data_IF_844248024086
#
_entry.id   IF_844248024086
#
_cell.length_a   1.000
_cell.length_b   1.000
_cell.length_c   1.000
_cell.angle_alpha   90.00
_cell.angle_beta   90.00
_cell.angle_gamma   90.00
#
_symmetry.space_group_name_H-M   'P 1'
#
loop_
_entity.id
_entity.type
_entity.pdbx_description
1 polymer ?
#
# COMPACT_ATOMS: atom_id res chain seq x y z
N UNK A 1 -0.39 -12.34 -12.57
CA UNK A 1 -0.46 -12.90 -11.74
C UNK A 1 -1.32 -14.71 -11.93
N UNK A 2 -1.00 -15.60 -11.40
CA UNK A 2 -2.21 -16.74 -11.49
C UNK A 2 -2.52 -16.68 -9.94
N UNK A 3 -3.78 -16.72 -9.81
CA UNK A 3 -4.48 -16.92 -8.60
C UNK A 3 -5.50 -18.29 -9.18
N UNK A 4 -5.42 -18.64 -10.15
CA UNK A 4 -6.01 -20.15 -10.36
C UNK A 4 -5.64 -21.26 -9.46
N UNK A 5 -4.12 -21.32 -9.19
CA UNK A 5 -3.03 -22.33 -8.12
C UNK A 5 -3.98 -22.05 -6.77
N UNK A 6 -3.92 -21.02 -6.67
CA UNK A 6 -4.33 -20.56 -5.54
C UNK A 6 -5.79 -20.42 -4.72
N UNK A 7 -6.95 -20.34 -5.70
CA UNK A 7 -8.05 -20.67 -5.63
C UNK A 7 -9.17 -21.74 -5.88
N UNK A 8 -9.98 -22.51 -4.87
CA UNK A 8 -10.08 -23.51 -4.86
C UNK A 8 -10.80 -24.29 -6.41
N UNK A 9 -10.68 -25.57 -6.59
CA UNK A 9 -11.28 -26.25 -7.91
C UNK A 9 -12.64 -25.84 -8.14
N UNK A 10 -12.36 -25.67 -9.21
CA UNK A 10 -14.08 -25.32 -10.17
C UNK A 10 -14.34 -24.32 -9.68
N UNK A 11 -14.19 -23.11 -9.12
CA UNK A 11 -14.70 -22.23 -8.49
C UNK A 11 -14.64 -20.87 -9.07
N UNK A 12 -15.77 -19.49 -9.60
CA UNK A 12 -15.37 -18.72 -10.29
C UNK A 12 -15.38 -17.79 -9.58
N UNK A 13 -13.79 -16.93 -9.79
CA UNK A 13 -14.02 -15.52 -9.14
C UNK A 13 -13.50 -15.08 -10.48
N UNK A 14 -13.15 -13.29 -10.03
CA UNK A 14 -12.56 -12.46 -10.53
C UNK A 14 -11.85 -11.71 -10.30
N UNK A 15 -10.71 -11.40 -10.35
CA UNK A 15 -9.64 -10.79 -10.29
C UNK A 15 -9.61 -9.17 -10.68
N UNK A 16 -9.32 -8.27 -10.05
CA UNK A 16 -9.06 -6.72 -10.18
C UNK A 16 -7.93 -5.95 -9.52
N UNK A 17 -7.28 -5.17 -10.14
CA UNK A 17 -6.02 -4.54 -10.42
C UNK A 17 -5.71 -3.42 -10.54
N UNK A 18 -6.13 -2.60 -9.79
CA UNK A 18 -5.84 -0.39 -10.04
C UNK A 18 -4.33 -0.64 -9.44
N UNK A 19 -3.53 0.02 -9.90
CA UNK A 19 -2.28 1.10 -9.11
C UNK A 19 -2.47 2.29 -10.24
N UNK A 20 -1.63 3.55 -9.16
CA UNK A 20 -1.19 4.60 -9.82
C UNK A 20 -0.12 4.50 -10.62
N UNK A 21 0.05 5.40 -11.78
CA UNK A 21 1.44 5.61 -12.29
C UNK A 21 2.50 5.90 -11.04
N UNK A 22 3.54 6.04 -11.31
CA UNK A 22 4.16 6.20 -10.07
C UNK A 22 4.80 7.92 -10.25
N UNK A 23 4.21 8.99 -8.99
CA UNK A 23 4.24 10.03 -8.36
C UNK A 23 5.76 10.05 -7.88
N UNK A 24 6.39 11.22 -7.68
CA UNK A 24 7.11 12.04 -6.73
C UNK A 24 6.83 12.16 -5.32
N UNK A 25 6.94 11.80 -4.26
CA UNK A 25 6.45 12.30 -3.05
C UNK A 25 7.59 12.38 -1.93
N UNK A 26 7.42 12.78 -1.27
CA UNK A 26 8.53 13.38 0.31
C UNK A 26 9.11 12.06 0.37
N UNK A 27 10.48 11.84 0.88
CA UNK A 27 11.46 11.16 0.70
C UNK A 27 11.01 10.08 1.95
N UNK A 28 11.37 9.44 2.34
CA UNK A 28 10.64 8.65 3.68
C UNK A 28 11.46 8.63 4.55
N UNK A 29 12.72 8.67 4.88
CA UNK A 29 13.53 8.91 5.20
C UNK A 29 14.06 10.08 5.72
N UNK A 30 14.31 11.38 7.11
CA UNK A 30 15.48 12.48 6.71
C UNK A 30 16.48 12.25 6.74
N UNK A 31 17.47 12.11 5.18
CA UNK A 31 18.10 12.46 4.18
C UNK A 31 18.37 13.57 4.53
N UNK A 32 19.92 13.78 4.12
CA UNK A 32 21.01 15.27 3.66
C UNK A 32 21.65 14.12 2.78
N UNK A 33 21.83 14.06 1.05
CA UNK A 33 21.09 14.87 0.68
C UNK A 33 19.69 14.00 0.37
N UNK A 34 18.61 15.38 0.26
CA UNK A 34 17.39 14.31 0.23
C UNK A 34 17.32 13.52 -0.85
N UNK A 35 16.79 12.14 -0.94
CA UNK A 35 16.80 10.89 -1.77
C UNK A 35 15.38 11.79 -2.73
N UNK A 36 15.54 10.76 -3.55
CA UNK A 36 14.23 11.33 -4.64
C UNK A 36 13.61 9.57 -4.15
N UNK A 37 12.08 9.99 -4.19
CA UNK A 37 11.43 8.63 -4.04
C UNK A 37 10.17 8.79 -4.54
N UNK A 38 9.70 7.71 -5.08
CA UNK A 38 8.38 7.73 -6.24
C UNK A 38 7.50 6.72 -5.36
N UNK A 39 6.14 7.23 -5.56
CA UNK A 39 5.18 6.27 -4.93
C UNK A 39 4.22 5.82 -5.65
N UNK A 40 4.12 4.35 -5.70
CA UNK A 40 2.86 3.87 -6.57
C UNK A 40 2.11 3.30 -5.60
N UNK A 41 0.72 3.35 -5.51
CA UNK A 41 -0.58 2.50 -4.63
C UNK A 41 -0.72 1.63 -5.56
N UNK A 42 -1.15 0.39 -4.96
CA UNK A 42 -1.85 -0.96 -5.24
C UNK A 42 -2.90 -1.22 -4.78
N UNK A 43 -3.60 -1.22 -5.61
CA UNK A 43 -5.09 -1.66 -4.55
C UNK A 43 -5.43 -3.46 -5.46
N UNK A 44 -6.15 -4.59 -5.16
CA UNK A 44 -5.95 -5.83 -5.00
C UNK A 44 -7.54 -5.71 -4.64
N UNK A 45 -8.27 -6.50 -6.03
CA UNK A 45 -9.47 -6.92 -5.32
C UNK A 45 -9.72 -8.29 -5.66
N UNK A 46 -10.91 -9.06 -5.31
CA UNK A 46 -10.56 -10.23 -5.43
C UNK A 46 -12.52 -10.28 -5.22
N UNK A 47 -13.32 -10.74 -6.34
CA UNK A 47 -14.32 -10.84 -6.84
C UNK A 47 -15.20 -12.32 -6.28
N UNK A 48 -16.07 -12.50 -5.68
CA UNK A 48 -16.49 -13.61 -6.31
C UNK A 48 -17.70 -14.27 -7.25
N UNK A 49 -17.81 -14.55 -8.01
CA UNK A 49 -18.39 -14.54 -9.57
C UNK A 49 -20.06 -15.15 -9.01
N UNK A 50 -20.22 -16.16 -7.96
CA UNK A 50 -20.90 -16.84 -7.70
C UNK A 50 -22.34 -15.89 -6.89
N UNK A 51 -21.24 -15.30 -5.82
CA UNK A 51 -22.30 -13.97 -5.10
C UNK A 51 -22.19 -12.58 -5.36
N UNK A 52 -21.52 -12.28 -6.60
CA UNK A 52 -21.31 -11.28 -7.41
C UNK A 52 -20.92 -10.02 -6.59
N UNK A 53 -19.97 -10.29 -5.33
CA UNK A 53 -19.66 -9.43 -4.45
C UNK A 53 -17.97 -9.61 -4.51
N UNK A 54 -17.37 -8.35 -3.75
CA UNK A 54 -16.30 -8.09 -3.55
C UNK A 54 -15.90 -9.29 -2.12
N UNK A 55 -14.66 -9.71 -2.00
CA UNK A 55 -14.88 -11.23 -0.95
C UNK A 55 -13.15 -10.78 -0.44
N UNK A 56 -12.45 -9.93 -0.59
CA UNK A 56 -10.97 -9.52 -0.30
C UNK A 56 -10.28 -8.25 -1.06
N UNK A 57 -9.80 -7.46 -0.21
CA UNK A 57 -9.27 -6.28 -0.70
C UNK A 57 -7.89 -6.25 0.09
N UNK A 58 -7.01 -5.84 -0.68
CA UNK A 58 -5.34 -5.54 -0.01
C UNK A 58 -5.00 -4.06 -0.81
N UNK A 59 -4.58 -3.27 -0.33
CA UNK A 59 -3.67 -2.02 -0.16
C UNK A 59 -2.52 -2.00 0.25
N UNK A 60 -1.46 -2.12 -1.11
CA UNK A 60 -0.21 -1.76 -1.13
C UNK A 60 0.16 -0.87 -1.53
N UNK A 61 1.32 0.31 -0.65
CA UNK A 61 1.91 1.30 -1.35
C UNK A 61 3.45 0.99 -1.90
N UNK A 62 3.91 1.19 -3.06
CA UNK A 62 5.51 0.38 -3.19
C UNK A 62 6.11 1.96 -3.50
N UNK A 63 7.35 1.77 -2.89
CA UNK A 63 8.24 2.64 -2.52
C UNK A 63 9.58 2.79 -3.34
N UNK A 64 9.83 3.71 -4.20
CA UNK A 64 10.90 3.46 -4.94
C UNK A 64 12.12 4.50 -4.45
N UNK A 65 12.60 4.34 -3.86
CA UNK A 65 13.83 5.50 -3.19
C UNK A 65 15.27 5.40 -3.76
N UNK A 66 15.79 6.31 -4.19
CA UNK A 66 16.68 6.25 -4.90
C UNK A 66 18.49 7.18 -4.76
N UNK A 67 19.32 6.70 -3.97
CA UNK A 67 20.49 6.77 -3.37
C UNK A 67 21.70 6.62 -4.31
N UNK A 68 21.93 7.43 -4.91
CA UNK A 68 23.44 7.23 -5.84
C UNK A 68 23.03 6.26 -6.89
N UNK A 69 23.89 5.23 -6.83
CA UNK A 69 23.85 3.95 -7.57
C UNK A 69 22.88 2.91 -7.10
N UNK A 70 21.97 3.03 -6.19
CA UNK A 70 21.03 2.17 -5.42
C UNK A 70 19.76 2.63 -5.49
N UNK A 71 19.02 1.53 -6.32
CA UNK A 71 17.26 1.50 -5.74
C UNK A 71 17.19 0.62 -4.59
N UNK A 72 16.21 0.80 -3.89
CA UNK A 72 15.51 0.52 -2.74
C UNK A 72 14.00 0.57 -3.38
N UNK A 73 13.43 -0.66 -3.16
CA UNK A 73 12.03 -1.23 -3.58
C UNK A 73 11.44 -1.18 -1.87
N UNK A 74 10.76 -0.54 -1.42
CA UNK A 74 9.78 -0.59 -0.62
C UNK A 74 8.51 -1.04 -0.46
N UNK A 75 8.18 -2.63 -0.44
CA UNK A 75 6.83 -2.67 -0.37
C UNK A 75 6.09 -2.73 1.02
N UNK A 76 5.03 -1.58 1.48
CA UNK A 76 4.30 -1.31 2.85
C UNK A 76 2.76 -1.42 2.31
N UNK A 77 2.68 -3.91 3.21
CA UNK A 77 1.14 -3.54 2.87
C UNK A 77 0.72 -2.81 4.07
N UNK A 78 -0.54 -2.17 3.76
CA UNK A 78 -1.25 -1.20 4.06
C UNK A 78 -2.14 -1.68 4.95
N UNK A 79 -2.92 -2.39 4.34
CA UNK A 79 -4.48 -3.10 4.64
C UNK A 79 -4.41 -4.56 3.90
N UNK A 80 -5.51 -5.18 4.94
CA UNK A 80 -5.72 -6.07 3.76
C UNK A 80 -7.08 -6.73 4.55
N UNK A 81 -8.50 -6.72 3.68
CA UNK A 81 -9.40 -6.68 4.44
C UNK A 81 -10.14 -7.73 3.73
N UNK A 82 -11.59 -8.31 4.92
CA UNK A 82 -12.55 -9.50 3.83
C UNK A 82 -13.73 -9.17 4.45
N UNK A 83 -14.89 -9.17 3.81
CA UNK A 83 -16.16 -8.79 3.39
C UNK A 83 -17.00 -9.31 4.53
N UNK A 84 -16.78 -11.23 4.11
CA UNK A 84 -17.83 -11.82 4.90
C UNK A 84 -18.94 -12.18 4.02
N UNK A 85 -19.01 -11.56 2.68
CA UNK A 85 -20.06 -11.81 1.81
C UNK A 85 -20.44 -12.45 1.15
N UNK A 86 -19.09 -13.60 0.46
CA UNK A 86 -18.73 -14.71 -0.33
C UNK A 86 -19.57 -15.93 -0.64
N UNK A 87 -19.91 -16.49 -1.13
CA UNK A 87 -20.66 -17.69 -0.75
C UNK A 87 -19.62 -18.88 -1.25
N UNK A 88 -18.30 -18.66 -2.06
CA UNK A 88 -17.53 -19.31 -2.02
C UNK A 88 -16.44 -19.66 -0.70
N UNK A 89 -16.35 -20.79 -0.20
CA UNK A 89 -14.86 -20.76 0.96
C UNK A 89 -13.54 -21.01 -0.09
N UNK A 90 -12.66 -19.91 0.27
CA UNK A 90 -11.39 -19.29 -0.14
C UNK A 90 -10.31 -19.13 1.39
N UNK A 91 -9.07 -19.61 0.61
CA UNK A 91 -7.96 -19.08 1.16
C UNK A 91 -7.49 -17.85 1.35
N UNK A 92 -7.68 -16.98 1.67
CA UNK A 92 -7.44 -15.38 2.04
C UNK A 92 -5.78 -15.16 1.76
N UNK A 93 -5.43 -15.99 2.68
CA UNK A 93 -3.46 -16.44 2.57
C UNK A 93 -3.50 -16.39 1.50
N UNK A 94 -3.67 -17.56 0.75
CA UNK A 94 -2.82 -18.16 -0.12
C UNK A 94 -3.34 -16.50 -1.93
N UNK A 95 -4.37 -15.91 -1.75
CA UNK A 95 -4.53 -14.90 -2.56
C UNK A 95 -3.76 -13.63 -2.28
N UNK A 96 -3.57 -13.08 -1.49
CA UNK A 96 -2.37 -12.51 -0.56
C UNK A 96 -1.21 -12.99 -0.61
N UNK A 97 -0.62 -14.26 -0.76
CA UNK A 97 0.71 -14.87 -0.72
C UNK A 97 1.34 -14.46 -2.53
N UNK A 98 -0.12 -14.59 -3.06
CA UNK A 98 0.19 -14.69 -4.84
C UNK A 98 0.32 -13.02 -5.32
N UNK A 99 -0.43 -12.03 -4.12
CA UNK A 99 -0.10 -10.37 -4.79
C UNK A 99 1.40 -10.11 -4.13
N UNK A 100 2.05 -10.40 -2.94
CA UNK A 100 3.36 -10.20 -2.58
C UNK A 100 4.43 -11.02 -3.38
N UNK A 101 4.12 -12.44 -3.85
CA UNK A 101 5.14 -13.05 -4.36
C UNK A 101 4.83 -11.69 -5.76
N UNK A 102 4.04 -11.58 -6.51
CA UNK A 102 3.66 -10.96 -7.75
C UNK A 102 4.43 -9.76 -7.43
N UNK A 103 4.51 -8.81 -6.74
CA UNK A 103 5.07 -7.45 -6.53
C UNK A 103 6.63 -7.97 -5.91
N UNK A 104 6.94 -8.74 -5.48
CA UNK A 104 8.19 -9.16 -5.40
C UNK A 104 9.00 -9.26 -6.35
N UNK A 105 8.51 -10.21 -7.27
CA UNK A 105 9.65 -10.98 -8.86
C UNK A 105 8.85 -9.52 -9.78
N UNK A 106 7.55 -8.45 -9.60
CA UNK A 106 7.90 -7.70 -10.81
C UNK A 106 9.18 -6.85 -11.16
N UNK A 107 9.46 -6.59 -11.67
CA UNK A 107 10.94 -5.81 -12.59
C UNK A 107 10.19 -4.16 -11.97
N UNK A 108 11.02 -3.87 -11.16
CA UNK A 108 10.58 -1.85 -10.22
C UNK A 108 10.71 -0.87 -11.41
N UNK A 109 11.66 -1.18 -12.72
CA UNK A 109 11.69 -0.17 -14.02
C UNK A 109 10.67 0.00 -14.25
N UNK A 110 9.67 -1.04 -14.75
CA UNK A 110 8.10 -0.96 -14.87
C UNK A 110 7.30 0.16 -14.52
N UNK A 111 7.79 0.83 -13.18
CA UNK A 111 7.55 2.40 -12.29
C UNK A 111 7.90 3.59 -12.91
N UNK A 112 9.36 3.37 -12.79
CA UNK A 112 9.70 4.63 -13.16
C UNK A 112 10.29 4.81 -14.84
N UNK A 113 9.65 3.97 -15.60
CA UNK A 113 9.79 4.59 -17.10
C UNK A 113 8.41 5.23 -17.31
N UNK A 114 7.71 5.33 -16.77
CA UNK A 114 6.40 6.23 -16.84
C UNK A 114 6.06 7.43 -15.75
N UNK A 115 7.02 7.48 -15.13
CA UNK A 115 7.03 7.94 -13.82
C UNK A 115 6.31 9.71 -13.99
N UNK A 116 5.77 10.13 -13.14
CA UNK A 116 5.73 11.29 -13.01
C UNK A 116 6.03 12.57 -12.37
N UNK A 117 7.25 13.28 -12.48
CA UNK A 117 7.77 13.82 -11.54
C UNK A 117 7.36 15.75 -11.35
N UNK A 118 7.67 16.23 -10.00
CA UNK A 118 7.69 17.51 -9.70
C UNK A 118 8.46 18.51 -10.37
N UNK A 119 7.49 19.91 -10.85
CA UNK A 119 7.68 20.47 -11.87
C UNK A 119 9.18 21.17 -11.30
N UNK A 120 9.44 21.60 -10.10
CA UNK A 120 10.32 22.06 -9.41
C UNK A 120 11.94 20.97 -9.40
N UNK A 121 11.85 20.22 -9.37
CA UNK A 121 12.47 18.77 -9.18
C UNK A 121 13.26 18.12 -10.82
N UNK A 122 12.92 18.58 -11.81
CA UNK A 122 12.68 18.46 -13.33
C UNK A 122 14.24 18.70 -13.17
N UNK A 123 15.47 18.09 -13.31
CA UNK A 123 16.65 18.67 -13.65
C UNK A 123 16.86 19.58 -14.11
N UNK A 124 17.05 20.65 -14.29
CA UNK A 124 17.40 22.23 -14.61
C UNK A 124 17.92 21.44 -15.97
N UNK A 125 17.58 21.23 -17.64
CA UNK A 125 18.49 21.38 -18.88
C UNK A 125 19.38 22.97 -18.65
N UNK A 126 20.62 22.59 -18.78
CA UNK A 126 21.80 23.34 -18.75
C UNK A 126 21.96 24.92 -17.78
N UNK A 127 23.19 25.13 -17.39
CA UNK A 127 23.01 25.96 -16.19
C UNK A 127 22.80 27.73 -17.21
N UNK A 128 23.35 27.67 -18.29
CA UNK A 128 23.50 28.92 -18.99
C UNK A 128 21.98 29.52 -19.68
N UNK A 129 21.56 29.89 -18.78
CA UNK A 129 20.39 31.40 -19.34
C UNK A 129 19.55 31.40 -18.34
N UNK A 130 20.41 32.45 -17.49
CA UNK A 130 19.37 32.88 -15.92
C UNK A 130 19.57 34.52 -16.49
N UNK A 131 19.06 35.29 -17.04
CA UNK A 131 18.90 36.73 -17.15
C UNK A 131 17.85 36.89 -18.12
N UNK A 132 17.29 38.21 -17.06
CA UNK A 132 16.22 38.94 -17.90
C UNK A 132 15.05 37.84 -18.57
N UNK A 133 14.00 38.44 -17.40
CA UNK A 133 12.23 38.61 -17.66
C UNK A 133 11.62 38.21 -16.41
N UNK A 134 11.84 39.21 -15.05
CA UNK A 134 10.94 39.42 -14.14
C UNK A 134 9.91 40.49 -15.00
N UNK A 135 9.14 40.03 -15.79
CA UNK A 135 8.39 41.50 -16.23
C UNK A 135 6.83 41.25 -14.83
N UNK A 136 6.87 42.24 -14.09
CA UNK A 136 5.58 41.92 -13.44
C UNK A 136 4.01 41.94 -14.63
N UNK A 137 3.15 41.47 -14.45
CA UNK A 137 1.83 41.64 -15.56
C UNK A 137 1.39 43.33 -14.98
N UNK A 138 1.80 43.99 -15.80
CA UNK A 138 1.19 45.01 -15.61
C UNK A 138 -0.39 45.30 -15.58
N UNK A 139 -1.25 45.56 -14.45
CA UNK A 139 -2.56 46.43 -14.65
C UNK A 139 -3.01 46.89 -15.24
N UNK A 140 -3.61 46.63 -16.23
CA UNK A 140 -4.45 47.84 -17.28
C UNK A 140 -5.90 47.51 -16.84
N UNK A 141 -6.61 48.76 -16.36
CA UNK A 141 -8.17 49.01 -15.92
C UNK A 141 -9.05 47.95 -16.75
N UNK A 142 -10.14 47.47 -16.42
CA UNK A 142 -11.60 47.52 -16.72
C UNK A 142 -12.79 46.94 -16.80
N UNK A 143 -12.31 45.76 -15.83
CA UNK A 143 -13.61 44.56 -15.25
C UNK A 143 -13.50 44.89 -13.89
N UNK A 144 -14.16 44.67 -12.84
CA UNK A 144 -14.06 44.10 -11.69
C UNK A 144 -14.05 42.51 -11.22
N UNK A 145 -13.48 42.39 -10.55
CA UNK A 145 -13.05 40.73 -10.28
C UNK A 145 -14.50 40.59 -9.89
N UNK A 146 -14.97 39.54 -10.12
CA UNK A 146 -16.04 39.06 -9.14
C UNK A 146 -15.62 38.21 -8.03
N UNK A 147 -15.80 38.58 -6.87
CA UNK A 147 -16.27 37.89 -5.51
C UNK A 147 -15.84 35.82 -6.03
N UNK A 148 -16.39 35.58 -6.96
CA UNK A 148 -16.53 34.07 -7.01
C UNK A 148 -15.53 33.77 -8.14
N UNK A 149 -14.13 32.74 -7.71
CA UNK A 149 -13.18 32.69 -8.21
C UNK A 149 -13.21 31.82 -9.35
N UNK A 150 -14.58 30.95 -9.71
CA UNK A 150 -15.19 30.34 -11.14
C UNK A 150 -15.49 31.44 -12.05
N UNK A 151 -16.06 32.80 -11.16
CA UNK A 151 -16.25 33.45 -12.34
C UNK A 151 -15.35 34.43 -12.68
N UNK A 152 -14.07 34.56 -12.27
CA UNK A 152 -12.91 35.32 -13.05
C UNK A 152 -11.83 34.66 -13.63
N UNK A 153 -12.43 32.98 -13.29
CA UNK A 153 -11.78 31.95 -14.11
C UNK A 153 -11.91 31.66 -15.62
N UNK A 154 -13.55 31.70 -15.32
CA UNK A 154 -14.54 31.74 -16.44
C UNK A 154 -14.02 33.09 -17.50
N UNK A 155 -14.04 33.80 -17.12
CA UNK A 155 -13.50 35.20 -17.42
C UNK A 155 -12.59 35.69 -18.30
N UNK A 156 -11.72 35.13 -17.28
CA UNK A 156 -10.00 34.71 -17.93
C UNK A 156 -10.16 33.67 -19.41
N UNK A 157 -11.13 33.05 -19.18
CA UNK A 157 -11.05 32.00 -20.32
C UNK A 157 -11.73 32.58 -21.71
N UNK A 158 -12.50 33.31 -20.96
CA UNK A 158 -13.08 34.14 -22.33
C UNK A 158 -12.45 35.18 -23.10
N UNK A 159 -12.18 35.54 -22.59
CA UNK A 159 -11.43 36.70 -22.61
C UNK A 159 -9.73 36.22 -23.68
N UNK A 160 -9.46 34.95 -23.39
CA UNK A 160 -8.59 34.06 -24.14
C UNK A 160 -9.23 33.82 -25.47
N UNK A 161 -10.01 33.62 -25.66
CA UNK A 161 -11.05 32.67 -26.53
C UNK A 161 -11.30 34.02 -27.34
N UNK A 162 -11.88 35.01 -27.18
CA UNK A 162 -11.91 36.09 -27.93
C UNK A 162 -10.70 36.28 -28.35
N UNK A 163 -9.56 36.30 -28.50
CA UNK A 163 -7.92 37.03 -28.46
C UNK A 163 -7.93 35.70 -29.52
N UNK A 164 -7.65 34.35 -29.36
CA UNK A 164 -7.21 33.78 -29.99
C UNK A 164 -8.53 32.51 -30.31
N UNK A 165 -9.54 32.25 -31.70
CA UNK A 165 -10.75 31.19 -31.66
C UNK A 165 -10.25 29.83 -31.79
N UNK A 166 -8.69 29.96 -31.90
CA UNK A 166 -8.08 28.80 -31.90
C UNK A 166 -7.16 28.53 -30.61
N UNK A 167 -7.93 28.99 -29.55
CA UNK A 167 -7.10 28.49 -28.57
C UNK A 167 -7.82 27.05 -28.25
N UNK A 168 -8.91 26.69 -28.12
CA UNK A 168 -9.41 25.64 -27.68
C UNK A 168 -8.80 24.85 -28.30
N UNK A 169 -9.01 24.65 -30.08
CA UNK A 169 -8.13 24.11 -30.41
C UNK A 169 -6.91 23.49 -30.34
N UNK A 170 -5.94 24.57 -29.75
CA UNK A 170 -4.63 24.52 -29.52
C UNK A 170 -4.56 24.07 -28.22
N UNK A 171 -5.69 24.16 -27.06
CA UNK A 171 -5.63 23.54 -25.75
C UNK A 171 -6.03 21.78 -25.65
N UNK A 172 -7.02 21.53 -26.87
CA UNK A 172 -6.98 20.36 -26.71
C UNK A 172 -5.79 19.50 -27.69
N UNK A 173 -5.52 19.80 -28.91
CA UNK A 173 -4.60 19.82 -29.50
C UNK A 173 -2.82 19.66 -28.57
N UNK A 174 -2.96 20.85 -27.80
CA UNK A 174 -1.76 20.66 -26.32
C UNK A 174 -1.63 19.96 -25.47
N UNK A 175 -3.21 19.43 -24.78
CA UNK A 175 -3.51 18.13 -24.31
C UNK A 175 -2.95 16.93 -24.78
N UNK A 176 -3.22 16.90 -26.19
CA UNK A 176 -3.04 15.47 -26.38
C UNK A 176 -1.75 15.34 -27.34
N UNK A 177 -1.23 16.58 -27.68
CA UNK A 177 0.20 16.85 -27.37
C UNK A 177 1.24 16.58 -26.24
N UNK A 178 0.61 17.34 -24.96
CA UNK A 178 1.32 16.86 -23.85
C UNK A 178 1.10 15.28 -23.74
N UNK A 179 -0.08 14.50 -24.25
CA UNK A 179 -0.05 13.41 -24.06
C UNK A 179 1.15 12.61 -25.01
N UNK A 180 1.55 12.89 -25.72
CA UNK A 180 2.62 12.43 -26.75
C UNK A 180 4.27 13.56 -27.14
N UNK A 181 4.01 14.57 -26.69
CA UNK A 181 5.08 15.03 -26.79
C UNK A 181 5.72 15.54 -25.24
N UNK A 182 7.36 14.86 -25.40
CA UNK A 182 8.39 15.06 -24.38
C UNK A 182 8.06 14.26 -22.78
N UNK A 183 8.40 13.10 -22.94
CA UNK A 183 8.65 12.39 -21.97
C UNK A 183 10.09 13.03 -22.31
N UNK A 184 10.38 13.79 -21.15
CA UNK A 184 11.50 13.86 -20.77
C UNK A 184 12.11 12.44 -19.89
N UNK A 185 13.40 11.91 -20.97
CA UNK A 185 14.01 10.79 -20.35
C UNK A 185 14.27 10.94 -18.92
N UNK A 186 14.08 9.66 -18.61
CA UNK A 186 14.19 8.79 -16.68
C UNK A 186 15.99 9.47 -16.67
N UNK A 187 15.75 10.80 -15.51
CA UNK A 187 17.22 11.13 -15.23
C UNK A 187 17.73 10.68 -14.45
N UNK A 188 17.58 9.95 -14.31
CA UNK A 188 18.36 8.59 -12.72
C UNK A 188 19.44 7.39 -14.03
N UNK A 189 20.45 7.18 -13.44
CA UNK A 189 21.08 6.46 -14.10
C UNK A 189 20.65 5.05 -13.90
N UNK A 190 20.99 3.74 -14.84
CA UNK A 190 19.90 2.49 -14.51
C UNK A 190 20.99 2.03 -12.83
N UNK A 191 19.95 1.96 -11.89
CA UNK A 191 21.19 1.78 -10.58
C UNK A 191 21.65 -0.11 -10.68
N UNK A 192 22.94 0.22 -10.50
CA UNK A 192 23.79 -1.24 -10.57
C UNK A 192 23.28 -1.73 -8.94
N UNK A 193 22.41 -1.46 -8.22
CA UNK A 193 22.47 -2.31 -6.84
C UNK A 193 20.72 -2.37 -6.23
N UNK A 194 20.26 -3.16 -6.01
CA UNK A 194 18.95 -3.55 -5.49
C UNK A 194 18.47 -4.27 -4.45
N UNK A 195 18.04 -3.30 -3.61
CA UNK A 195 17.54 -3.51 -2.43
C UNK A 195 16.25 -3.75 -2.18
N UNK A 196 15.54 -4.83 -1.94
CA UNK A 196 14.08 -4.95 -1.38
C UNK A 196 13.64 -4.99 -0.23
N UNK A 197 12.79 -4.45 0.33
CA UNK A 197 12.32 -4.46 1.24
C UNK A 197 10.52 -4.89 1.52
N UNK A 198 10.07 -5.40 2.23
CA UNK A 198 8.79 -5.84 2.61
C UNK A 198 8.58 -5.31 4.23
N UNK A 199 7.22 -4.11 4.54
CA UNK A 199 7.37 -4.36 5.88
C UNK A 199 5.92 -4.21 5.94
N UNK A 200 5.19 -4.47 7.16
CA UNK A 200 3.85 -3.99 7.67
C UNK A 200 3.66 -4.45 9.06
N UNK A 201 2.19 -3.65 9.54
CA UNK A 201 2.22 -3.77 10.70
C UNK A 201 0.79 -4.86 11.01
N UNK A 202 0.77 -5.34 11.58
CA UNK A 202 -0.55 -6.13 12.23
C UNK A 202 -0.98 -5.74 13.32
N UNK A 203 -2.28 -4.75 13.06
CA UNK A 203 -3.08 -4.70 14.33
C UNK A 203 -4.46 -5.07 13.77
N UNK A 204 -5.30 -6.01 14.51
CA UNK A 204 -6.60 -6.46 14.90
C UNK A 204 -7.51 -4.87 14.27
N UNK A 205 -8.44 -5.00 13.38
CA UNK A 205 -9.29 -4.04 13.59
C UNK A 205 -10.61 -4.60 13.16
N UNK A 206 -11.87 -4.41 13.21
CA UNK A 206 -13.28 -5.21 12.86
C UNK A 206 -13.43 -4.36 11.46
N UNK A 207 -12.79 -3.22 11.02
CA UNK A 207 -12.71 -3.34 9.61
C UNK A 207 -11.62 -2.12 8.99
N UNK A 208 -11.16 -2.73 7.97
CA UNK A 208 -10.09 -1.86 7.27
C UNK A 208 -10.52 -0.80 6.08
N UNK A 209 -10.92 -1.51 5.38
CA UNK A 209 -11.19 -1.60 3.88
C UNK A 209 -12.88 -1.58 3.67
N UNK A 210 -13.43 -2.05 4.10
CA UNK A 210 -15.19 -2.37 4.02
C UNK A 210 -15.64 -2.22 5.00
N UNK A 211 -15.95 -0.50 5.36
CA UNK A 211 -16.67 -0.48 6.25
C UNK A 211 -17.75 -1.38 6.97
N UNK A 212 -18.49 -1.46 8.35
CA UNK A 212 -19.49 -2.55 8.80
C UNK A 212 -19.41 -3.63 8.03
N UNK A 213 -18.70 -4.05 7.74
CA UNK A 213 -18.22 -5.25 7.18
C UNK A 213 -18.31 -6.68 8.73
N UNK A 214 -17.73 -5.93 9.89
CA UNK A 214 -17.96 -6.64 10.54
C UNK A 214 -19.19 -7.54 11.40
N UNK A 215 -20.43 -6.41 11.07
CA UNK A 215 -21.50 -7.49 11.29
C UNK A 215 -22.53 -8.51 10.24
N UNK A 216 -21.45 -8.66 9.00
CA UNK A 216 -21.61 -9.66 8.48
C UNK A 216 -21.24 -10.61 9.23
N UNK A 217 -22.47 -12.06 9.00
CA UNK A 217 -22.08 -13.24 9.66
C UNK A 217 -20.75 -13.96 9.46
N UNK A 218 -20.51 -14.02 8.00
CA UNK A 218 -19.56 -14.46 7.68
C UNK A 218 -18.38 -14.15 7.51
N UNK A 219 -18.07 -13.01 8.27
CA UNK A 219 -16.74 -12.26 8.20
C UNK A 219 -16.36 -12.91 10.05
N UNK A 220 -14.62 -13.93 9.76
CA UNK A 220 -14.46 -14.20 10.72
C UNK A 220 -13.09 -12.72 10.86
N UNK A 221 -13.35 -12.19 12.16
CA UNK A 221 -12.51 -11.13 12.56
C UNK A 221 -11.43 -11.84 13.37
N UNK A 222 -9.97 -11.52 12.72
CA UNK A 222 -8.73 -11.89 13.43
C UNK A 222 -8.44 -11.51 14.61
N UNK A 223 -8.56 -11.72 15.97
CA UNK A 223 -7.37 -11.45 16.67
C UNK A 223 -5.83 -11.50 16.87
N UNK A 224 -5.68 -10.35 17.39
CA UNK A 224 -4.21 -9.78 17.36
C UNK A 224 -3.13 -11.10 17.20
N UNK A 225 -3.07 -11.78 18.18
CA UNK A 225 -2.23 -13.15 17.68
C UNK A 225 -2.31 -13.99 16.76
N UNK A 226 -3.72 -14.05 16.06
CA UNK A 226 -4.17 -14.45 14.95
C UNK A 226 -3.74 -14.06 13.85
N UNK A 227 -4.07 -12.80 13.71
CA UNK A 227 -3.85 -11.78 12.54
C UNK A 227 -1.86 -11.90 12.26
N UNK A 228 -1.03 -11.40 13.68
CA UNK A 228 0.32 -11.48 13.50
C UNK A 228 0.38 -12.90 13.44
N UNK A 229 0.13 -14.13 13.52
CA UNK A 229 0.59 -15.60 12.86
C UNK A 229 0.64 -15.66 11.93
N UNK A 230 -1.05 -15.31 11.19
CA UNK A 230 -1.45 -15.03 9.78
C UNK A 230 -0.52 -14.34 8.58
N UNK A 231 0.42 -13.85 9.17
CA UNK A 231 0.96 -12.30 8.81
C UNK A 231 2.73 -13.75 8.56
N UNK A 232 3.20 -14.39 9.50
CA UNK A 232 4.33 -15.08 9.98
C UNK A 232 3.93 -15.83 8.41
N UNK A 233 3.20 -16.96 8.97
CA UNK A 233 3.24 -18.45 8.30
C UNK A 233 3.15 -17.77 6.55
N UNK A 234 2.51 -16.31 5.88
CA UNK A 234 2.16 -16.41 4.71
C UNK A 234 3.44 -15.49 4.07
N UNK A 235 4.16 -15.05 4.89
CA UNK A 235 5.34 -14.26 4.33
C UNK A 235 6.43 -15.25 4.53
N UNK A 236 6.77 -15.97 5.72
CA UNK A 236 7.55 -17.44 5.65
C UNK A 236 7.65 -18.52 4.44
N UNK A 237 6.78 -18.21 3.54
CA UNK A 237 6.31 -19.07 2.40
C UNK A 237 6.69 -18.21 1.27
N UNK A 238 6.49 -16.93 1.08
CA UNK A 238 6.89 -16.21 0.14
C UNK A 238 8.19 -15.32 -0.06
N UNK A 239 8.74 -15.23 1.33
CA UNK A 239 10.53 -15.14 1.13
C UNK A 239 11.40 -16.31 1.46
N UNK A 240 12.08 -15.87 0.51
CA UNK A 240 13.16 -17.73 0.36
C UNK A 240 14.12 -16.97 1.34
N UNK A 241 15.41 -17.79 1.58
CA UNK A 241 16.58 -17.95 2.33
C UNK A 241 17.34 -16.24 2.34
N UNK A 242 17.17 -16.23 1.09
CA UNK A 242 18.26 -15.14 1.18
C UNK A 242 17.59 -13.89 1.49
N UNK A 243 16.32 -13.88 1.66
CA UNK A 243 15.96 -12.62 2.69
C UNK A 243 16.43 -12.66 4.29
N UNK A 244 16.46 -11.76 4.52
CA UNK A 244 16.92 -11.10 6.29
C UNK A 244 15.60 -11.08 6.62
N UNK A 245 14.80 -11.78 7.65
CA UNK A 245 13.52 -11.16 8.25
C UNK A 245 13.28 -11.21 9.92
N UNK A 246 13.13 -9.89 9.84
CA UNK A 246 12.98 -9.69 11.37
C UNK A 246 11.51 -9.25 11.90
N UNK A 247 10.78 -9.53 13.15
CA UNK A 247 9.49 -9.62 13.43
C UNK A 247 9.81 -9.34 15.43
N UNK A 248 8.46 -8.28 15.63
CA UNK A 248 8.58 -8.48 17.04
C UNK A 248 7.06 -7.51 17.66
N UNK A 249 7.11 -8.06 18.55
CA UNK A 249 5.74 -7.21 19.10
C UNK A 249 6.22 -6.59 20.56
N UNK A 250 6.16 -4.82 20.10
CA UNK A 250 6.33 -4.23 20.98
C UNK A 250 5.87 -4.40 22.03
N UNK A 251 6.49 -4.22 23.61
CA UNK A 251 5.73 -4.57 24.70
C UNK A 251 5.79 -5.85 25.21
N UNK A 252 5.59 -6.88 23.91
CA UNK A 252 6.06 -8.37 24.34
C UNK A 252 7.11 -9.10 25.21
N UNK A 253 7.28 -9.81 25.93
CA UNK A 253 7.95 -10.63 26.13
C UNK A 253 9.26 -11.47 24.92
N UNK A 254 10.11 -12.02 25.03
CA UNK A 254 10.95 -12.30 23.96
C UNK A 254 10.70 -13.97 23.57
N UNK A 255 9.96 -14.53 24.76
CA UNK A 255 9.83 -16.11 23.99
C UNK A 255 8.86 -15.90 23.82
N UNK A 256 7.49 -15.41 24.22
CA UNK A 256 5.99 -14.97 23.56
C UNK A 256 6.41 -14.55 22.18
N UNK A 257 7.17 -13.58 21.84
CA UNK A 257 7.45 -13.36 20.02
C UNK A 257 8.20 -14.61 19.60
N UNK A 258 8.98 -14.96 19.84
CA UNK A 258 9.98 -16.45 19.43
C UNK A 258 8.71 -17.49 19.06
N UNK A 259 7.86 -17.76 19.64
CA UNK A 259 6.58 -18.94 19.51
C UNK A 259 5.96 -18.31 17.83
N UNK A 260 5.93 -17.28 17.63
CA UNK A 260 5.41 -16.92 16.50
C UNK A 260 6.32 -16.90 14.87
N UNK A 261 7.73 -17.28 15.65
CA UNK A 261 8.73 -17.17 14.32
C UNK A 261 8.91 -18.61 13.82
N UNK A 262 9.13 -18.92 12.12
CA UNK A 262 9.03 -19.69 11.98
C UNK A 262 10.61 -20.59 12.13
N UNK A 263 10.48 -22.07 12.31
CA UNK A 263 11.99 -22.33 12.65
C UNK A 263 12.74 -22.24 11.35
N UNK A 264 13.27 -21.57 10.77
CA UNK A 264 14.03 -21.11 9.60
C UNK A 264 15.50 -19.98 10.26
N UNK A 265 15.88 -20.12 9.82
CA UNK A 265 17.70 -19.22 9.84
C UNK A 265 17.62 -18.02 9.22
N UNK A 266 16.74 -17.44 8.75
CA UNK A 266 17.11 -16.44 8.54
C UNK A 266 15.77 -15.40 8.94
N UNK A 267 15.14 -15.58 9.94
CA UNK A 267 14.05 -14.85 10.90
C UNK A 267 14.66 -14.68 12.16
N UNK A 268 14.48 -13.75 12.78
CA UNK A 268 15.04 -13.46 14.18
C UNK A 268 13.89 -12.37 14.53
N UNK A 269 14.03 -12.45 16.17
CA UNK A 269 13.39 -11.21 16.38
C UNK A 269 13.54 -9.73 16.12
N UNK A 270 12.81 -8.72 16.28
CA UNK A 270 13.34 -7.69 16.23
C UNK A 270 13.12 -6.73 14.63
N UNK A 271 13.76 -5.58 14.29
CA UNK A 271 13.02 -4.82 12.99
C UNK A 271 14.24 -4.62 12.06
N UNK A 272 14.22 -4.32 10.84
CA UNK A 272 14.80 -4.11 9.67
C UNK A 272 15.91 -2.56 9.65
N UNK A 273 15.56 -1.79 10.17
CA UNK A 273 15.31 -0.50 10.52
C UNK A 273 16.84 -0.19 11.28
N UNK A 274 17.06 -0.79 12.71
CA UNK A 274 18.26 -0.92 13.50
C UNK A 274 19.35 -1.60 12.77
N UNK A 275 20.19 -0.85 12.70
CA UNK A 275 21.70 -1.09 12.27
C UNK A 275 22.65 -1.35 13.04
N UNK A 276 23.69 -2.32 13.05
CA UNK A 276 24.68 -2.52 13.86
C UNK A 276 25.50 -1.21 14.04
N UNK A 277 25.79 0.06 13.18
CA UNK A 277 25.90 1.50 13.25
C UNK A 277 24.81 2.36 14.49
N UNK A 278 24.85 2.52 14.96
CA UNK A 278 24.07 3.39 16.15
C UNK A 278 23.95 4.52 15.34
N UNK A 279 22.32 4.97 14.47
CA UNK A 279 22.14 6.03 13.88
C UNK A 279 20.76 6.08 14.24
N UNK A 280 20.55 7.76 14.32
CA UNK A 280 19.28 8.62 14.53
C UNK A 280 18.08 7.46 14.13
N UNK A 281 17.02 7.75 14.94
CA UNK A 281 16.10 7.30 14.22
C UNK A 281 15.07 8.08 12.70
N UNK A 282 15.96 9.01 13.11
CA UNK A 282 14.78 10.31 12.22
C UNK A 282 15.30 9.66 10.87
N UNK A 283 16.52 9.11 10.76
CA UNK A 283 17.05 8.90 9.29
C UNK A 283 17.40 7.71 8.99
N UNK A 284 17.13 6.40 10.26
CA UNK A 284 16.76 5.24 9.84
C UNK A 284 15.07 5.08 10.11
N UNK A 285 14.25 5.35 10.67
CA UNK A 285 12.72 4.92 10.92
C UNK A 285 11.88 5.60 9.58
N UNK A 286 11.57 4.86 8.70
CA UNK A 286 10.65 5.28 7.42
C UNK A 286 9.25 5.91 7.82
N UNK A 287 8.81 7.24 7.58
CA UNK A 287 7.59 7.64 7.45
C UNK A 287 6.24 6.87 6.37
N UNK A 288 5.80 6.29 7.05
CA UNK A 288 4.36 5.27 5.69
C UNK A 288 3.27 6.60 6.52
N UNK A 289 1.59 6.49 5.49
CA UNK A 289 0.82 7.04 6.02
C UNK A 289 0.10 5.65 6.93
N UNK A 290 -0.54 6.54 7.96
CA UNK A 290 -1.48 5.74 8.91
C UNK A 290 -0.50 4.61 9.97
N UNK A 291 1.02 5.17 10.26
CA UNK A 291 1.83 3.94 10.19
C UNK A 291 2.08 4.87 11.91
N UNK A 292 1.92 3.51 12.69
CA UNK A 292 2.27 4.32 14.35
C UNK A 292 4.19 4.77 14.27
N UNK A 293 4.57 3.76 13.77
CA UNK A 293 6.19 4.51 13.92
C UNK A 293 5.85 6.02 12.97
N UNK A 294 5.46 6.20 12.10
CA UNK A 294 5.72 7.21 11.70
C UNK A 294 5.50 8.07 12.56
N UNK A 295 3.90 8.39 13.21
CA UNK A 295 3.26 8.67 14.23
C UNK A 295 3.69 9.34 15.53
N UNK A 296 4.86 8.28 16.12
CA UNK A 296 5.67 8.27 17.02
C UNK A 296 6.96 9.13 16.79
N UNK A 297 8.05 9.15 15.47
CA UNK A 297 8.40 9.88 14.91
C UNK A 297 7.73 11.32 15.03
N UNK A 298 7.06 11.64 14.06
CA UNK A 298 6.26 13.07 14.07
C UNK A 298 5.85 13.90 15.61
N UNK A 299 5.24 12.82 16.91
CA UNK A 299 4.70 13.28 17.80
C UNK A 299 6.76 13.78 18.54
N UNK A 300 7.89 12.61 18.43
CA UNK A 300 9.34 13.13 18.89
C UNK A 300 10.03 14.39 18.00
N UNK A 301 9.22 15.03 16.94
CA UNK A 301 9.97 16.02 15.45
C UNK A 301 9.07 17.32 16.36
N UNK A 302 7.34 17.06 16.86
CA UNK A 302 7.06 18.11 17.91
C UNK A 302 7.58 18.41 19.20
N UNK A 303 8.34 17.20 19.96
CA UNK A 303 8.73 17.62 21.34
C UNK A 303 9.88 18.31 21.35
N UNK A 304 10.90 18.08 20.01
CA UNK A 304 12.13 18.53 19.55
C UNK A 304 13.54 17.54 20.11
N UNK A 305 12.65 16.10 20.32
CA UNK A 305 13.53 15.14 21.23
C UNK A 305 13.65 14.15 20.04
N UNK A 306 13.91 14.39 19.07
CA UNK A 306 14.48 13.56 17.68
C UNK A 306 15.68 13.95 17.21
N UNK A 307 16.93 14.90 17.85
CA UNK A 307 17.46 15.24 17.93
C UNK A 307 18.77 14.57 18.70
N UNK A 308 18.31 13.95 19.69
CA UNK A 308 19.23 12.81 20.43
C UNK A 308 18.61 11.22 20.32
N UNK A 309 17.59 10.76 19.54
CA UNK A 309 16.82 9.91 19.64
C UNK A 309 17.25 8.89 18.69
N UNK A 310 18.25 7.98 19.56
CA UNK A 310 19.14 6.58 18.83
C UNK A 310 17.76 5.43 18.49
N UNK A 311 17.91 4.33 16.67
CA UNK A 311 17.05 4.04 16.86
C UNK A 311 16.74 2.85 17.97
N UNK A 312 18.01 2.64 19.00
CA UNK A 312 17.44 1.12 20.10
C UNK A 312 16.07 2.00 20.93
N UNK A 313 16.57 3.42 21.57
CA UNK A 313 15.76 4.20 22.78
C UNK A 313 14.18 4.47 21.77
N UNK A 314 14.39 4.69 20.85
CA UNK A 314 13.35 4.41 19.65
C UNK A 314 12.04 3.49 19.90
N UNK A 315 12.93 2.82 20.06
CA UNK A 315 11.98 1.02 19.67
C UNK A 315 11.27 0.90 20.93
N UNK A 316 12.66 1.21 22.25
CA UNK A 316 12.41 0.92 23.60
C UNK A 316 10.86 1.66 23.77
N UNK A 317 11.06 3.17 23.56
CA UNK A 317 10.12 3.83 23.87
C UNK A 317 9.02 3.77 22.75
N UNK A 318 9.08 3.64 21.66
CA UNK A 318 7.48 2.75 21.05
C UNK A 318 7.01 1.93 22.22
N UNK A 319 7.45 0.83 22.21
CA UNK A 319 6.72 -0.41 23.20
C UNK A 319 5.94 0.03 24.23
N UNK A 320 6.62 1.45 24.76
CA UNK A 320 5.20 1.66 26.02
C UNK A 320 4.63 2.68 25.30
N UNK A 321 4.18 3.02 24.22
CA UNK A 321 2.78 3.76 24.23
C UNK A 321 1.86 2.87 23.71
N UNK A 322 0.49 4.07 23.92
CA UNK A 322 -1.09 3.36 24.63
C UNK A 322 -1.20 2.51 23.08
N UNK A 323 -1.16 2.41 22.02
CA UNK A 323 -1.00 1.94 20.57
C UNK A 323 -0.58 0.40 21.08
N UNK A 324 0.39 0.26 21.44
CA UNK A 324 1.06 -1.35 21.76
C UNK A 324 0.78 -2.06 23.35
N UNK A 325 0.18 -1.07 24.13
CA UNK A 325 -0.44 -1.24 25.77
C UNK A 325 -2.03 -2.14 25.58
N UNK A 326 -2.75 -1.31 24.46
CA UNK A 326 -4.17 -1.14 24.75
C UNK A 326 -4.62 -2.25 24.36
N UNK A 327 -4.23 -4.21 25.24
CA UNK A 327 -5.52 -5.01 24.65
C UNK A 327 -4.87 -5.72 23.45
N UNK A 328 -5.06 -5.07 22.41
CA UNK A 328 -4.82 -5.62 21.06
C UNK A 328 -3.44 -5.99 20.74
N UNK A 329 -2.53 -7.19 20.42
CA UNK A 329 -1.23 -7.51 20.22
C UNK A 329 -1.17 -6.48 18.75
N UNK A 330 -0.23 -5.85 18.63
CA UNK A 330 0.45 -4.89 17.49
C UNK A 330 1.65 -5.33 17.43
N UNK A 331 2.06 -5.94 16.20
CA UNK A 331 2.93 -6.44 15.89
C UNK A 331 4.13 -5.73 14.64
N UNK A 332 5.20 -5.96 14.26
CA UNK A 332 6.12 -5.57 13.68
C UNK A 332 6.35 -6.31 12.43
N UNK A 333 6.73 -6.61 10.93
CA UNK A 333 7.35 -7.56 10.32
C UNK A 333 7.88 -6.62 9.33
N UNK A 334 9.60 -7.32 9.16
CA UNK A 334 9.97 -6.34 8.38
C UNK A 334 10.84 -7.38 7.04
N UNK A 335 10.79 -7.48 6.12
CA UNK A 335 12.07 -8.35 5.74
C UNK A 335 12.82 -7.43 4.74
N UNK A 336 13.91 -7.72 4.56
CA UNK A 336 14.83 -7.15 3.09
C UNK A 336 15.78 -8.40 2.28
N UNK A 337 16.16 -7.74 1.30
CA UNK A 337 16.79 -9.12 0.57
C UNK A 337 17.91 -7.46 -0.76
N UNK A 338 19.07 -8.36 -1.06
CA UNK A 338 19.97 -7.42 -1.68
C UNK A 338 20.51 -7.94 -2.66
N UNK A 339 19.73 -7.64 -4.17
CA UNK A 339 20.26 -8.34 -5.38
C UNK A 339 21.61 -7.42 -6.10
N UNK A 340 22.03 -7.96 -7.06
CA UNK A 340 23.02 -7.05 -7.96
C UNK A 340 21.85 -7.03 -9.23
N UNK A 341 21.08 -7.65 -9.61
CA UNK A 341 20.55 -7.56 -10.96
C UNK A 341 18.77 -6.92 -10.67
N UNK A 342 18.31 -6.10 -11.34
CA UNK A 342 16.88 -5.28 -11.27
C UNK A 342 15.99 -6.37 -11.93
N UNK A 343 16.31 -7.61 -12.54
CA UNK A 343 15.85 -8.38 -13.15
C UNK A 343 14.28 -8.79 -12.55
N UNK A 344 13.35 -9.16 -13.40
CA UNK A 344 11.86 -9.60 -12.78
C UNK A 344 10.83 -9.87 -14.02
N UNK A 345 9.44 -10.16 -13.52
CA UNK A 345 8.79 -10.60 -14.31
C UNK A 345 8.16 -9.39 -14.92
N UNK A 346 7.54 -8.80 -16.34
CA UNK A 346 6.66 -8.18 -16.46
C UNK A 346 5.39 -7.61 -15.54
N UNK A 347 4.94 -6.48 -16.50
CA UNK A 347 3.87 -6.03 -15.65
C UNK A 347 2.34 -6.86 -15.88
N UNK A 348 1.44 -7.48 -15.10
CA UNK A 348 -0.14 -8.42 -15.76
C UNK A 348 -0.04 -7.79 -16.24
N UNK A 349 -0.93 -7.52 -18.22
CA UNK A 349 -1.60 -7.23 -19.03
C UNK A 349 -2.33 -6.63 -18.10
N UNK A 350 -3.31 -7.20 -17.28
CA UNK A 350 -4.82 -7.12 -16.48
C UNK A 350 -4.86 -5.58 -15.66
N UNK A 351 -3.54 -5.45 -15.65
CA UNK A 351 -3.63 -3.63 -14.58
C UNK A 351 -4.03 -2.62 -14.85
N UNK A 352 -5.17 -2.27 -14.12
CA UNK A 352 -5.67 -0.99 -14.66
C UNK A 352 -4.77 0.27 -14.02
N UNK A 353 -4.29 0.71 -15.22
CA UNK A 353 -3.27 2.12 -14.50
C UNK A 353 -3.79 3.20 -14.50
N UNK A 354 -4.06 4.10 -13.33
CA UNK A 354 -4.15 5.35 -13.15
C UNK A 354 -3.99 6.31 -12.94
N UNK A 355 -4.56 7.77 -12.59
CA UNK A 355 -4.00 8.46 -11.90
C UNK A 355 -4.39 8.71 -10.38
N UNK A 356 -3.55 9.36 -9.98
CA UNK A 356 -4.04 10.24 -8.45
C UNK A 356 -5.44 10.50 -8.25
N UNK A 357 -6.06 10.74 -8.53
CA UNK A 357 -7.37 11.48 -8.87
C UNK A 357 -8.40 10.50 -9.32
N UNK A 358 -8.10 9.58 -10.17
CA UNK A 358 -8.71 8.37 -10.90
C UNK A 358 -8.68 7.13 -9.55
N UNK A 359 -7.66 7.08 -8.96
CA UNK A 359 -7.53 6.22 -8.49
C UNK A 359 -8.31 6.47 -7.19
N UNK A 360 -8.16 7.74 -6.30
CA UNK A 360 -9.24 8.13 -5.16
C UNK A 360 -10.72 7.96 -4.93
N UNK A 361 -10.97 8.28 -6.47
CA UNK A 361 -11.76 8.42 -6.65
C UNK A 361 -12.85 6.79 -6.95
N UNK A 362 -12.03 5.81 -7.22
CA UNK A 362 -12.36 4.67 -7.21
C UNK A 362 -12.34 4.10 -5.59
N UNK A 363 -11.14 4.35 -5.17
CA UNK A 363 -11.38 3.68 -3.45
C UNK A 363 -12.46 4.19 -2.70
N UNK A 364 -12.71 5.66 -3.11
CA UNK A 364 -13.80 6.18 -2.41
C UNK A 364 -15.01 5.60 -2.41
N UNK A 365 -15.64 5.14 -3.87
CA UNK A 365 -16.48 4.29 -4.06
C UNK A 365 -16.62 3.31 -2.71
N UNK A 366 -15.77 2.03 -3.44
CA UNK A 366 -15.32 1.18 -2.31
C UNK A 366 -15.34 1.62 -0.75
N UNK A 367 -14.75 2.62 -0.22
CA UNK A 367 -14.79 2.66 1.54
C UNK A 367 -16.35 3.76 0.95
N UNK A 368 -17.42 4.05 0.25
CA UNK A 368 -17.94 4.40 0.82
C UNK A 368 -19.03 4.06 1.10
N UNK A 369 -19.51 2.45 0.44
CA UNK A 369 -20.33 1.53 0.54
C UNK A 369 -20.67 0.76 1.99
N UNK A 370 -21.66 0.71 2.26
CA UNK A 370 -21.93 -0.13 3.59
C UNK A 370 -22.05 -1.91 3.53
N UNK A 371 -21.19 -2.41 4.00
CA UNK A 371 -21.38 -3.90 3.38
C UNK A 371 -22.03 -4.74 4.39
N UNK A 372 -23.03 -4.03 4.88
CA UNK A 372 -24.00 -4.93 5.86
C UNK A 372 -25.20 -4.92 4.64
N UNK A 373 -25.27 -4.24 3.41
CA UNK A 373 -26.09 -4.59 2.62
C UNK A 373 -25.62 -5.10 1.08
N UNK A 374 -26.22 -5.99 1.22
CA UNK A 374 -24.76 -7.46 0.44
C UNK A 374 -25.95 -6.58 -1.32
N UNK A 375 -27.23 -6.21 -1.64
CA UNK A 375 -27.60 -5.95 -2.53
C UNK A 375 -26.89 -4.50 -2.88
N UNK A 376 -26.40 -3.35 -2.32
CA UNK A 376 -26.13 -2.77 -2.58
C UNK A 376 -24.37 -2.73 -3.24
N UNK A 377 -24.12 -3.84 -2.40
CA UNK A 377 -22.13 -4.28 -3.00
C UNK A 377 -22.77 -4.93 -4.32
N UNK A 378 -23.89 -5.83 -4.97
CA UNK A 378 -23.57 -6.64 -5.91
C UNK A 378 -24.41 -5.70 -6.99
N UNK A 379 -24.73 -4.66 -6.61
CA UNK A 379 -25.24 -3.17 -7.61
C UNK A 379 -23.85 -2.55 -8.09
N UNK A 380 -22.86 -2.48 -6.76
CA UNK A 380 -21.73 -1.54 -7.49
C UNK A 380 -20.72 -2.37 -8.03
N UNK A 381 -21.14 -3.53 -7.42
CA UNK A 381 -19.70 -4.21 -8.33
C UNK A 381 -20.55 -4.65 -9.78
N UNK A 382 -21.73 -4.32 -10.08
CA UNK A 382 -22.36 -4.46 -11.74
C UNK A 382 -22.35 -4.14 -12.60
N UNK A 383 -22.49 -2.26 -11.93
CA UNK A 383 -22.79 -1.44 -12.50
C UNK A 383 -22.23 -0.18 -12.05
N UNK A 384 -21.83 0.31 -10.94
CA UNK A 384 -21.47 1.37 -10.18
C UNK A 384 -20.03 1.48 -10.77
N UNK A 385 -19.05 0.70 -10.52
CA UNK A 385 -17.87 0.16 -10.92
C UNK A 385 -17.58 0.49 -12.33
N UNK A 386 -18.41 -0.32 -13.04
CA UNK A 386 -18.18 -0.08 -14.62
C UNK A 386 -18.58 1.40 -14.79
N UNK A 387 -19.50 2.24 -14.80
CA UNK A 387 -20.03 3.33 -14.48
C UNK A 387 -18.73 3.93 -14.55
N UNK A 388 -18.24 4.03 -12.78
CA UNK A 388 -17.53 4.85 -12.78
C UNK A 388 -15.80 5.04 -13.74
N UNK A 389 -15.60 3.97 -13.48
CA UNK A 389 -14.21 3.43 -14.45
C UNK A 389 -14.20 4.18 -16.07
N UNK A 390 -15.11 4.15 -16.35
CA UNK A 390 -15.72 4.29 -17.87
C UNK A 390 -16.01 6.06 -18.02
N UNK A 391 -17.00 6.50 -16.95
CA UNK A 391 -16.59 7.88 -16.41
C UNK A 391 -15.42 8.45 -16.67
N UNK A 392 -14.25 7.83 -16.17
CA UNK A 392 -12.89 8.37 -15.93
C UNK A 392 -11.75 7.84 -16.76
N UNK A 393 -12.62 7.56 -18.53
CA UNK A 393 -12.02 7.19 -19.64
C UNK A 393 -10.87 6.23 -19.30
N UNK A 394 -11.49 4.83 -18.41
CA UNK A 394 -10.69 4.13 -18.18
C UNK A 394 -11.60 2.59 -18.67
N UNK A 395 -11.00 1.30 -18.76
CA UNK A 395 -11.11 -0.10 -19.32
C UNK A 395 -11.06 -0.71 -17.76
N UNK A 396 -12.34 -1.27 -17.64
CA UNK A 396 -12.46 -1.97 -16.24
C UNK A 396 -12.00 -3.56 -17.03
N UNK A 397 -10.67 -4.02 -16.68
CA UNK A 397 -10.56 -5.23 -16.70
C UNK A 397 -10.91 -6.42 -15.73
N UNK A 398 -11.64 -6.92 -15.61
CA UNK A 398 -12.36 -7.78 -14.87
C UNK A 398 -12.01 -9.06 -15.47
N UNK A 399 -10.39 -9.83 -14.98
CA UNK A 399 -10.45 -10.66 -15.45
C UNK A 399 -10.86 -12.47 -14.17
N UNK A 400 -11.90 -13.07 -15.12
CA UNK A 400 -12.39 -14.22 -14.54
C UNK A 400 -11.16 -15.38 -14.56
N UNK A 401 -11.26 -15.80 -13.32
CA UNK A 401 -10.62 -17.09 -12.91
C UNK A 401 -11.36 -18.25 -12.25
N UNK A 402 -10.91 -19.54 -13.20
CA UNK A 402 -11.41 -20.45 -12.28
C UNK A 402 -10.58 -21.28 -11.35
N UNK A 403 -10.27 -21.33 -10.47
CA UNK A 403 -9.42 -22.03 -9.12
C UNK A 403 -8.92 -23.39 -9.67
N UNK A 404 -7.80 -24.10 -9.41
CA UNK A 404 -7.21 -24.98 -9.62
C UNK A 404 -6.73 -26.07 -8.19
N UNK A 405 -7.49 -25.34 -7.32
CA UNK A 405 -6.41 -25.42 -5.98
C UNK A 405 -7.52 -26.99 -5.57
N UNK A 406 -6.91 -28.20 -5.58
CA UNK A 406 -7.64 -29.58 -4.45
C UNK A 406 -7.73 -29.10 -3.21
N UNK A 407 -8.75 -29.29 -2.45
CA UNK A 407 -8.74 -29.10 -0.94
C UNK A 407 -7.78 -29.91 -0.88
N UNK A 408 -7.21 -30.06 0.29
CA UNK A 408 -5.99 -30.37 1.02
C UNK A 408 -6.68 -31.58 2.15
N UNK A 409 -6.86 -32.76 1.24
CA UNK A 409 -7.18 -33.72 2.16
C UNK A 409 -7.15 -33.39 3.77
N UNK A 410 -7.92 -33.03 4.49
CA UNK A 410 -7.43 -33.18 5.88
C UNK A 410 -7.51 -34.83 6.07
N UNK A 411 -6.97 -35.39 6.45
CA UNK A 411 -6.67 -36.98 7.44
C UNK A 411 -7.83 -36.44 8.48
N UNK A 412 -8.86 -37.34 8.20
CA UNK A 412 -9.73 -37.73 9.08
C UNK A 412 -8.99 -38.35 10.23
N UNK A 413 -8.19 -37.53 11.47
CA UNK A 413 -7.35 -37.80 12.12
C UNK A 413 -8.72 -37.59 13.78
N UNK A 414 -8.59 -38.25 14.09
CA UNK A 414 -10.01 -38.28 15.38
C UNK A 414 -9.92 -37.31 16.05
N UNK A 415 -10.39 -36.56 17.01
CA UNK A 415 -10.81 -35.46 17.42
C UNK A 415 -10.20 -35.80 18.71
N UNK A 416 -8.80 -35.37 19.00
CA UNK A 416 -7.83 -35.22 20.24
C UNK A 416 -8.46 -34.05 20.92
N UNK A 417 -9.78 -34.19 21.90
CA UNK A 417 -10.25 -33.12 22.62
C UNK A 417 -8.63 -32.55 23.89
N UNK A 418 -7.86 -31.56 23.24
CA UNK A 418 -7.19 -31.20 23.87
C UNK A 418 -7.87 -30.29 24.90
N UNK A 419 -8.17 -30.87 26.30
CA UNK A 419 -8.91 -30.03 27.38
C UNK A 419 -7.71 -29.13 27.78
N UNK A 420 -8.10 -27.39 27.01
CA UNK A 420 -7.77 -26.45 27.30
C UNK A 420 -8.33 -26.18 29.07
N UNK A 421 -6.88 -26.17 29.97
CA UNK A 421 -7.22 -25.62 30.90
C UNK A 421 -7.53 -24.38 31.22
N UNK A 422 -8.79 -23.94 31.22
CA UNK A 422 -8.94 -22.49 31.91
C UNK A 422 -8.68 -22.19 32.98
N UNK A 423 -7.83 -21.45 33.43
CA UNK A 423 -7.89 -21.53 34.96
C UNK A 423 -8.19 -20.17 35.50
N UNK A 424 -9.65 -19.88 34.85
CA UNK A 424 -10.48 -18.94 35.72
C UNK A 424 -11.24 -19.58 36.89
N UNK A 425 -11.08 -20.55 37.62
CA UNK A 425 -11.80 -21.28 38.47
C UNK A 425 -10.92 -21.41 40.22
N UNK A 426 -9.80 -20.87 39.82
CA UNK A 426 -9.43 -21.30 41.72
C UNK A 426 -9.79 -20.00 42.24
N UNK A 427 -11.38 -20.24 42.96
CA UNK A 427 -11.67 -19.33 44.57
C UNK A 427 -12.62 -20.60 44.86
N UNK A 428 -12.28 -21.56 45.81
CA UNK A 428 -13.83 -22.10 46.38
C UNK A 428 -13.11 -21.43 47.97
N UNK A 429 -14.08 -20.49 48.59
CA UNK A 429 -14.39 -20.35 49.13
C UNK A 429 -14.84 -21.66 50.35
N UNK A 430 -13.67 -22.42 51.15
CA UNK A 430 -14.40 -23.08 52.30
C UNK A 430 -15.30 -22.64 53.18
N UNK A 431 -16.93 -23.02 53.10
CA UNK A 431 -17.49 -22.80 54.32
C UNK A 431 -17.55 -24.08 55.44
N UNK A 432 -17.01 -23.80 56.64
CA UNK A 432 -17.35 -24.38 58.17
C UNK A 432 -18.62 -25.20 58.04
#
# INVERSE_FOLDING_TARGET
MDFAKRLPENKPFSKIHFRTNAYQCKSLTVSKPKQTTLKIKHLFLLKDLVAECIVLGIEIDVYLTFQGDQLTRHIFVLKADTTGLGSVRFSAAEVVLEVIDYLVKLNPEIYYEKASFKEKDAPAANPEEKDASKSSPSTLSGCSESEYAIVNDLLALSKKLEQDPGFLRKTRVYLQSLSMSERKEFPLHRPSWFNNKISLFTRAADSYIFPESKKNAGKHVATGNQLFGWWMALLSKTVDSSWVCKADIPGSDARSVERFLPSLPNWSRGNIYVTENENYAIRSIPLFPDDPKGRFLEHLIVENRYKGMTTTRYWDELAFRQEFRLGNLVGIIGCTDTKKNMGGITEDPSTIITTRKQYRKIHDLIKGEDYTKKDDIVKMCRTGMNELVARLGLDLVDVSVIGSRKPSRLTSGEASTAVVTNLTGLVKKRKK
#
